data_IF_567773583262
#
_entry.id   IF_567773583262
#
_cell.length_a   1.000
_cell.length_b   1.000
_cell.length_c   1.000
_cell.angle_alpha   90.00
_cell.angle_beta   90.00
_cell.angle_gamma   90.00
#
_symmetry.space_group_name_H-M   'P 1'
#
loop_
_entity.id
_entity.type
_entity.pdbx_description
1 polymer ?
#
# COMPACT_ATOMS: atom_id res chain seq x y z
N UNK A 1 18.86 -16.96 17.32
CA UNK A 1 18.09 -16.47 16.27
C UNK A 1 16.34 -16.10 16.37
N UNK A 2 16.28 -14.63 16.02
CA UNK A 2 14.91 -14.42 16.24
C UNK A 2 15.27 -13.36 15.02
N UNK A 3 14.66 -13.96 14.25
CA UNK A 3 14.30 -12.45 13.23
C UNK A 3 13.02 -11.62 13.54
N UNK A 4 13.67 -10.60 14.50
CA UNK A 4 12.71 -9.82 15.13
C UNK A 4 12.08 -9.26 13.83
N UNK A 5 10.38 -9.98 13.84
CA UNK A 5 9.42 -9.30 12.91
C UNK A 5 9.74 -8.02 12.49
N UNK A 6 10.15 -7.01 12.14
CA UNK A 6 10.30 -5.48 12.07
C UNK A 6 8.75 -5.35 12.01
N UNK A 7 8.94 -3.99 12.44
CA UNK A 7 7.49 -3.78 13.18
C UNK A 7 6.08 -3.58 12.21
N UNK A 8 5.26 -4.17 12.20
CA UNK A 8 4.06 -4.19 11.17
C UNK A 8 3.69 -2.90 11.20
N UNK A 9 3.91 -1.51 11.46
CA UNK A 9 4.05 -0.21 11.30
C UNK A 9 2.67 -0.30 10.92
N UNK A 10 1.69 -0.44 12.04
CA UNK A 10 0.48 0.38 11.39
C UNK A 10 0.19 1.69 10.63
N UNK A 11 0.14 1.90 9.74
CA UNK A 11 0.15 2.90 9.03
C UNK A 11 -1.11 4.04 8.83
N UNK A 12 -1.55 5.01 9.05
CA UNK A 12 -2.84 5.79 9.09
C UNK A 12 -3.06 5.88 7.67
N UNK A 13 -4.66 6.12 7.70
CA UNK A 13 -5.03 6.94 6.76
C UNK A 13 -4.75 8.30 6.44
N UNK A 14 -4.08 8.64 5.02
CA UNK A 14 -3.49 10.34 5.20
C UNK A 14 -2.40 9.95 4.44
N UNK A 15 -1.28 8.97 5.09
CA UNK A 15 -0.16 8.82 5.19
C UNK A 15 0.50 8.21 3.52
N UNK A 16 1.40 8.96 3.00
CA UNK A 16 2.00 8.76 1.92
C UNK A 16 2.89 7.36 1.92
N UNK A 17 2.92 6.64 1.89
CA UNK A 17 4.10 5.62 1.42
C UNK A 17 4.67 5.14 0.09
N UNK A 18 5.44 4.07 0.49
CA UNK A 18 6.19 3.72 -0.86
C UNK A 18 6.05 2.41 -1.31
N UNK A 19 5.37 1.63 -2.54
CA UNK A 19 5.14 0.33 -2.46
C UNK A 19 6.08 -0.65 -2.43
N UNK A 20 6.40 -1.54 -1.69
CA UNK A 20 7.15 -2.46 -1.69
C UNK A 20 7.56 -3.78 -2.91
N UNK A 21 6.11 -3.68 -3.22
CA UNK A 21 5.59 -4.65 -4.34
C UNK A 21 5.07 -4.14 -5.45
N UNK A 22 4.84 -4.37 -7.00
CA UNK A 22 3.94 -3.75 -8.18
C UNK A 22 2.54 -4.80 -7.56
N UNK A 23 1.25 -4.08 -7.83
CA UNK A 23 0.34 -4.07 -7.85
C UNK A 23 -0.64 -3.52 -9.05
N UNK A 24 -1.04 -4.34 -10.10
CA UNK A 24 -2.36 -4.17 -10.64
C UNK A 24 -3.44 -3.60 -10.47
N UNK A 25 -3.79 -2.66 -11.45
CA UNK A 25 -5.37 -2.25 -11.09
C UNK A 25 -5.54 -1.75 -12.42
N UNK A 26 -7.05 -1.78 -12.40
CA UNK A 26 -7.78 -1.46 -13.44
C UNK A 26 -7.31 -0.95 -14.88
N UNK A 27 -6.21 0.20 -14.43
CA UNK A 27 -6.07 1.03 -15.75
C UNK A 27 -4.27 0.76 -15.82
N UNK A 28 -4.29 0.33 -15.22
CA UNK A 28 -2.46 -0.08 -15.33
C UNK A 28 -1.45 -0.79 -14.09
N UNK A 29 -0.47 -1.44 -14.32
CA UNK A 29 0.14 -1.87 -12.91
C UNK A 29 1.18 -0.28 -12.36
N UNK A 30 0.58 0.02 -10.94
CA UNK A 30 1.82 0.57 -9.83
C UNK A 30 2.69 -0.26 -9.51
N UNK A 31 3.61 0.08 -10.11
CA UNK A 31 4.94 -0.49 -9.82
C UNK A 31 5.68 -0.56 -8.41
N UNK A 32 6.40 -1.27 -8.46
CA UNK A 32 7.55 -1.25 -6.80
C UNK A 32 8.07 -0.08 -7.13
N UNK A 33 8.01 1.00 -5.86
CA UNK A 33 8.60 2.06 -5.88
C UNK A 33 8.09 2.78 -6.11
N UNK A 34 6.76 3.15 -6.02
CA UNK A 34 5.40 4.24 -6.98
C UNK A 34 4.88 4.12 -5.32
N UNK A 35 5.10 5.76 -5.06
CA UNK A 35 4.33 6.36 -3.88
C UNK A 35 2.82 6.44 -4.02
N UNK A 36 2.12 6.21 -2.97
CA UNK A 36 0.55 6.42 -2.92
C UNK A 36 0.18 6.90 -1.42
N UNK A 37 -1.21 7.21 -1.62
CA UNK A 37 -1.45 7.76 -0.37
C UNK A 37 -2.24 6.58 0.02
N UNK A 38 -2.33 6.16 1.52
CA UNK A 38 -3.91 5.77 1.95
C UNK A 38 -4.63 6.48 2.61
N UNK A 39 -5.56 5.66 1.55
CA UNK A 39 -6.94 6.84 1.72
C UNK A 39 -7.96 5.99 2.34
N UNK A 40 -8.20 4.59 3.09
CA UNK A 40 -8.42 3.43 3.73
C UNK A 40 -7.97 2.80 4.15
N UNK A 41 -8.44 1.78 5.11
CA UNK A 41 -8.13 0.42 6.21
C UNK A 41 -9.23 -0.28 5.46
N UNK A 42 -9.19 -1.38 5.50
CA UNK A 42 -9.77 -2.91 5.86
C UNK A 42 -9.72 -3.90 6.68
N UNK A 43 -10.39 -5.05 6.69
CA UNK A 43 -9.16 -6.23 8.29
C UNK A 43 -8.75 -6.38 6.98
N UNK A 44 -8.55 -6.23 5.78
CA UNK A 44 -7.78 -7.15 4.49
C UNK A 44 -6.61 -6.28 4.45
N UNK A 45 -6.71 -5.34 4.29
CA UNK A 45 -5.46 -4.33 4.07
C UNK A 45 -5.87 -3.02 3.80
N UNK A 46 -5.16 -2.32 3.27
CA UNK A 46 -5.00 -0.63 3.10
C UNK A 46 -5.69 -0.70 1.60
N UNK A 47 -6.36 0.51 1.32
CA UNK A 47 -6.81 1.46 0.39
C UNK A 47 -5.67 2.53 -0.07
N UNK A 48 -5.56 2.28 -1.39
CA UNK A 48 -4.40 3.29 -1.48
C UNK A 48 -4.61 3.80 -3.23
N UNK A 49 -4.20 4.65 -3.36
CA UNK A 49 -4.39 6.02 -4.35
C UNK A 49 -2.97 6.69 -4.81
N UNK A 50 -2.62 5.99 -6.25
CA UNK A 50 -1.23 7.37 -6.76
C UNK A 50 -1.87 8.78 -7.14
N UNK A 51 -0.79 9.39 -7.23
CA UNK A 51 -0.50 10.63 -7.60
C UNK A 51 -2.02 10.97 -8.50
N UNK A 52 -1.99 10.01 -9.64
CA UNK A 52 -3.31 10.38 -10.63
C UNK A 52 -4.82 9.47 -10.63
N UNK A 53 -4.59 9.37 -9.69
CA UNK A 53 -6.31 8.62 -8.71
C UNK A 53 -6.72 7.43 -9.21
N UNK A 54 -5.23 6.62 -9.52
CA UNK A 54 -5.25 5.07 -9.38
C UNK A 54 -6.28 4.42 -8.39
N UNK A 55 -6.73 3.82 -7.96
CA UNK A 55 -7.01 2.77 -6.42
C UNK A 55 -6.45 1.80 -7.11
N UNK A 56 -6.28 0.98 -5.58
CA UNK A 56 -6.27 -0.24 -5.47
C UNK A 56 -7.10 -0.74 -3.80
N UNK A 57 -8.00 -1.10 -3.86
CA UNK A 57 -8.62 -1.93 -2.44
C UNK A 57 -8.10 -2.70 -1.68
N UNK A 58 -8.12 -2.76 -0.17
CA UNK A 58 -7.82 -4.11 0.23
C UNK A 58 -6.85 -4.47 -0.39
N UNK A 59 -5.31 -3.47 -0.67
CA UNK A 59 -3.88 -3.94 -0.70
C UNK A 59 -3.46 -4.16 0.76
N UNK A 60 -3.03 -5.76 0.95
CA UNK A 60 -2.50 -6.44 1.70
C UNK A 60 -0.81 -6.33 2.06
N UNK A 61 -0.54 -6.03 0.76
CA UNK A 61 0.80 -5.94 0.73
C UNK A 61 1.83 -4.40 0.61
N UNK A 62 1.79 -3.51 1.71
CA UNK A 62 2.30 -2.34 1.90
C UNK A 62 3.64 -2.14 2.21
N UNK A 63 4.00 -3.47 2.93
CA UNK A 63 4.91 -3.87 4.20
C UNK A 63 6.22 -4.74 3.07
#
# INVERSE_FOLDING_TARGET
MINENKDTKCLDVGNTVVLQHGQACLVRTLKKGTEVKIIGKSVRGYDIEDKYGNKVIECGWIL
#
